data_IF_282506266226
#
_entry.id   IF_282506266226
#
_cell.length_a   1.000
_cell.length_b   1.000
_cell.length_c   1.000
_cell.angle_alpha   90.00
_cell.angle_beta   90.00
_cell.angle_gamma   90.00
#
_symmetry.space_group_name_H-M   'P 1'
#
loop_
_entity.id
_entity.type
_entity.pdbx_description
1 polymer ?
#
# COMPACT_ATOMS: atom_id res chain seq x y z
N UNK A 1 -10.02 95.87 -35.50
CA UNK A 1 -9.79 95.76 -34.38
C UNK A 1 -11.05 95.93 -33.44
N UNK A 2 -11.43 94.34 -33.16
CA UNK A 2 -12.11 93.99 -31.83
C UNK A 2 -12.86 92.46 -32.68
N UNK A 3 -12.78 91.37 -32.86
CA UNK A 3 -13.05 90.76 -31.62
C UNK A 3 -12.05 89.00 -31.76
N UNK A 4 -11.56 89.34 -31.28
CA UNK A 4 -10.49 87.43 -30.73
C UNK A 4 -11.03 87.14 -29.73
N UNK A 5 -11.88 87.16 -28.51
CA UNK A 5 -11.14 86.92 -26.94
C UNK A 5 -12.72 85.90 -26.60
N UNK A 6 -13.81 85.65 -27.18
CA UNK A 6 -15.11 85.51 -26.54
C UNK A 6 -15.22 83.56 -26.93
N UNK A 7 -14.19 83.36 -28.54
CA UNK A 7 -14.25 81.90 -28.43
C UNK A 7 -13.39 80.48 -28.15
N UNK A 8 -12.33 81.68 -27.57
CA UNK A 8 -11.23 80.17 -27.07
C UNK A 8 -11.65 79.99 -25.59
N UNK A 9 -12.60 80.79 -24.24
CA UNK A 9 -13.30 80.74 -23.22
C UNK A 9 -14.49 79.54 -23.34
N UNK A 10 -15.48 79.20 -24.87
CA UNK A 10 -16.35 78.48 -24.39
C UNK A 10 -15.86 77.47 -25.10
N UNK A 11 -14.94 76.82 -25.89
CA UNK A 11 -14.46 75.63 -26.48
C UNK A 11 -13.46 75.27 -24.99
N UNK A 12 -12.78 75.82 -24.08
CA UNK A 12 -12.10 75.28 -22.70
C UNK A 12 -12.89 74.78 -21.47
N UNK A 13 -14.46 75.26 -21.46
CA UNK A 13 -15.55 75.01 -20.74
C UNK A 13 -16.37 73.74 -21.13
N UNK A 14 -16.41 73.53 -22.02
CA UNK A 14 -16.94 72.12 -23.10
C UNK A 14 -16.20 71.20 -22.93
N UNK A 15 -15.05 71.17 -23.17
CA UNK A 15 -13.43 69.75 -22.94
C UNK A 15 -13.48 69.72 -20.66
N UNK A 16 -14.04 70.80 -20.38
CA UNK A 16 -14.21 70.68 -18.82
C UNK A 16 -15.67 69.58 -18.22
N UNK A 17 -16.41 69.71 -19.57
CA UNK A 17 -17.48 69.22 -19.02
C UNK A 17 -17.62 67.75 -19.57
N UNK A 18 -16.80 67.50 -21.06
CA UNK A 18 -16.86 66.32 -21.14
C UNK A 18 -15.82 65.52 -20.24
N UNK A 19 -14.83 65.51 -19.77
CA UNK A 19 -13.90 65.10 -18.86
C UNK A 19 -15.12 64.51 -17.41
N UNK A 20 -15.97 65.60 -17.08
CA UNK A 20 -16.69 64.73 -15.56
C UNK A 20 -17.53 64.01 -15.82
N UNK A 21 -17.80 63.60 -16.95
CA UNK A 21 -19.00 62.34 -17.54
C UNK A 21 -18.06 61.13 -17.73
N UNK A 22 -16.84 60.55 -17.50
CA UNK A 22 -15.83 59.89 -18.06
C UNK A 22 -15.94 59.32 -16.78
N UNK A 23 -15.62 59.54 -15.43
CA UNK A 23 -14.86 59.31 -14.10
C UNK A 23 -15.39 58.86 -13.12
N UNK A 24 -16.19 57.68 -13.26
CA UNK A 24 -16.85 57.48 -12.39
C UNK A 24 -17.09 54.89 -12.44
N UNK A 25 -16.40 54.79 -12.75
CA UNK A 25 -16.19 53.44 -13.33
C UNK A 25 -14.99 52.63 -12.15
N UNK A 26 -14.19 53.45 -11.94
CA UNK A 26 -13.01 52.93 -11.03
C UNK A 26 -13.13 52.49 -9.04
N UNK A 27 -14.28 52.69 -9.04
CA UNK A 27 -14.52 51.58 -7.67
C UNK A 27 -15.66 51.03 -8.22
N UNK A 28 -16.06 49.69 -8.82
CA UNK A 28 -16.45 48.68 -8.98
C UNK A 28 -15.66 47.64 -8.39
N UNK A 29 -16.37 47.23 -7.25
CA UNK A 29 -15.61 46.09 -6.71
C UNK A 29 -16.00 45.34 -7.68
N UNK A 30 -15.25 43.93 -7.43
CA UNK A 30 -15.11 42.77 -8.84
C UNK A 30 -16.65 42.42 -8.38
N UNK A 31 -17.42 42.30 -9.62
CA UNK A 31 -18.57 41.55 -9.19
C UNK A 31 -18.66 40.29 -8.71
N UNK A 32 -19.61 39.58 -8.00
CA UNK A 32 -19.76 38.24 -7.00
C UNK A 32 -19.40 37.11 -8.63
N UNK A 33 -18.87 36.50 -8.79
CA UNK A 33 -18.53 35.39 -10.00
C UNK A 33 -19.94 34.17 -9.61
N UNK A 34 -20.18 33.80 -10.95
CA UNK A 34 -21.31 32.88 -10.88
C UNK A 34 -20.97 31.94 -10.50
N UNK A 35 -19.72 30.90 -10.79
CA UNK A 35 -19.29 29.75 -10.53
C UNK A 35 -19.56 29.58 -8.82
N UNK A 36 -19.02 30.92 -7.81
CA UNK A 36 -19.32 30.52 -6.01
C UNK A 36 -20.69 30.09 -5.72
N UNK A 37 -21.53 30.45 -6.81
CA UNK A 37 -23.12 29.79 -6.70
C UNK A 37 -23.29 28.01 -7.39
N UNK A 38 -22.13 27.53 -7.83
CA UNK A 38 -21.74 26.44 -8.61
C UNK A 38 -21.91 26.41 -10.19
N UNK A 39 -22.31 27.21 -11.09
CA UNK A 39 -22.52 27.47 -12.36
C UNK A 39 -22.03 28.51 -12.60
N UNK A 40 -20.98 28.07 -13.75
CA UNK A 40 -20.13 28.85 -14.22
C UNK A 40 -20.22 28.78 -15.79
N UNK A 41 -20.44 30.09 -16.36
CA UNK A 41 -20.84 30.39 -18.08
C UNK A 41 -19.30 29.62 -18.57
N UNK A 42 -17.79 29.96 -18.17
CA UNK A 42 -16.55 30.10 -18.59
C UNK A 42 -16.18 28.65 -18.25
N UNK A 43 -16.60 27.70 -17.57
CA UNK A 43 -16.37 26.81 -17.00
C UNK A 43 -17.30 25.37 -16.79
N UNK A 44 -18.21 25.43 -18.29
CA UNK A 44 -19.12 24.33 -18.58
C UNK A 44 -18.88 22.86 -17.55
N UNK A 45 -20.00 22.35 -16.62
CA UNK A 45 -20.03 20.99 -16.39
C UNK A 45 -19.41 20.09 -17.46
N UNK A 46 -20.18 20.33 -18.70
CA UNK A 46 -20.12 19.18 -19.84
C UNK A 46 -18.30 19.05 -19.59
N UNK A 47 -17.34 20.34 -19.71
CA UNK A 47 -16.08 20.07 -20.00
C UNK A 47 -15.24 20.35 -18.84
N UNK A 48 -16.11 20.79 -17.57
CA UNK A 48 -14.70 21.09 -16.18
C UNK A 48 -15.59 20.08 -15.05
N UNK A 49 -14.73 19.78 -14.57
CA UNK A 49 -14.99 18.97 -13.39
C UNK A 49 -14.51 20.74 -12.17
N UNK A 50 -15.59 20.73 -11.34
CA UNK A 50 -15.07 22.00 -10.62
C UNK A 50 -15.46 21.93 -9.28
N UNK A 51 -14.84 22.13 -8.30
CA UNK A 51 -14.46 22.61 -6.99
C UNK A 51 -14.31 23.87 -6.57
N UNK A 52 -15.14 24.48 -5.48
CA UNK A 52 -15.51 26.01 -4.84
C UNK A 52 -14.26 25.66 -3.82
N UNK A 53 -13.16 26.22 -3.09
CA UNK A 53 -12.71 26.51 -1.84
C UNK A 53 -13.42 27.91 -1.38
N UNK A 54 -13.59 28.45 -0.01
CA UNK A 54 -13.82 29.40 0.80
C UNK A 54 -12.53 29.51 1.94
N UNK A 55 -11.98 30.14 2.31
CA UNK A 55 -11.65 30.73 3.62
C UNK A 55 -10.77 32.02 4.24
N UNK A 56 -10.63 32.32 5.32
CA UNK A 56 -10.01 33.57 5.32
C UNK A 56 -8.55 33.93 4.48
N UNK A 57 -7.87 32.90 3.85
CA UNK A 57 -6.90 32.92 3.48
C UNK A 57 -7.12 32.30 2.00
N UNK A 58 -6.12 33.60 1.29
CA UNK A 58 -5.95 32.43 -0.02
C UNK A 58 -5.83 31.34 -0.16
N UNK A 59 -4.17 30.77 0.42
CA UNK A 59 -3.63 29.49 0.11
C UNK A 59 -5.04 28.78 0.91
N UNK A 60 -5.33 28.67 1.89
CA UNK A 60 -6.62 27.36 2.44
C UNK A 60 -7.49 27.57 1.81
N UNK A 61 -8.03 28.95 0.96
CA UNK A 61 -9.16 28.60 -0.27
C UNK A 61 -8.85 27.97 -0.99
N UNK A 62 -7.26 27.81 -1.94
CA UNK A 62 -7.31 27.14 -2.61
C UNK A 62 -6.97 25.70 -2.36
N UNK A 63 -6.90 25.45 -1.14
CA UNK A 63 -6.50 24.06 -0.72
C UNK A 63 -8.11 23.18 -0.62
N UNK A 64 -8.76 24.14 -0.07
CA UNK A 64 -10.32 23.62 -0.15
C UNK A 64 -10.74 23.38 -1.32
N UNK A 65 -10.63 24.37 -2.75
CA UNK A 65 -11.39 23.71 -3.69
C UNK A 65 -10.72 22.47 -4.47
N UNK A 66 -8.81 22.66 -4.34
CA UNK A 66 -8.44 20.47 -4.75
C UNK A 66 -9.15 19.97 -3.71
N UNK A 67 -9.20 20.39 -2.41
CA UNK A 67 -9.97 18.97 -1.49
C UNK A 67 -11.58 18.88 -2.26
N UNK A 68 -12.45 20.17 -2.45
CA UNK A 68 -13.41 19.73 -3.15
C UNK A 68 -13.45 18.89 -4.26
N UNK A 69 -12.55 19.18 -5.28
CA UNK A 69 -12.39 18.00 -6.24
C UNK A 69 -12.03 16.42 -5.82
N UNK A 70 -11.09 16.86 -5.29
CA UNK A 70 -10.65 14.95 -4.71
C UNK A 70 -11.48 14.23 -4.03
N UNK A 71 -12.68 15.22 -3.07
CA UNK A 71 -13.95 14.39 -2.30
C UNK A 71 -14.85 13.61 -3.74
N UNK A 72 -14.67 14.05 -4.62
CA UNK A 72 -15.99 13.75 -5.85
C UNK A 72 -15.31 11.79 -6.66
N UNK A 73 -14.00 12.35 -6.41
CA UNK A 73 -13.72 11.22 -6.94
C UNK A 73 -12.93 9.80 -5.79
N UNK A 74 -12.54 10.32 -4.55
CA UNK A 74 -12.97 9.53 -3.21
C UNK A 74 -14.18 8.70 -2.91
N UNK A 75 -15.08 9.79 -2.83
CA UNK A 75 -16.19 8.66 -2.75
C UNK A 75 -16.87 7.84 -4.02
N UNK A 76 -16.51 7.83 -5.05
CA UNK A 76 -16.27 7.10 -6.56
C UNK A 76 -15.84 5.75 -5.91
N UNK A 77 -14.33 5.91 -5.63
CA UNK A 77 -13.55 4.61 -5.50
C UNK A 77 -14.12 3.85 -3.95
N UNK A 78 -14.56 4.45 -2.76
CA UNK A 78 -15.15 4.01 -2.05
C UNK A 78 -16.50 3.09 -2.42
N UNK A 79 -16.95 3.89 -3.24
CA UNK A 79 -18.31 2.99 -3.76
C UNK A 79 -17.49 1.45 -4.60
N UNK A 80 -17.30 1.88 -5.14
CA UNK A 80 -16.42 0.46 -5.92
C UNK A 80 -15.89 -0.45 -5.43
N UNK A 81 -15.22 -0.13 -3.94
CA UNK A 81 -14.23 -1.12 -3.10
C UNK A 81 -14.80 -2.12 -2.38
N UNK A 82 -16.00 -2.00 -2.61
CA UNK A 82 -17.46 -3.71 -2.36
C UNK A 82 -16.66 -4.83 -3.23
N UNK A 83 -16.49 -4.00 -4.21
CA UNK A 83 -16.05 -5.44 -5.92
C UNK A 83 -14.73 -5.99 -5.77
N UNK A 84 -13.71 -4.97 -4.67
CA UNK A 84 -12.49 -5.56 -4.62
C UNK A 84 -12.19 -6.29 -2.96
N UNK A 85 -13.29 -6.56 -2.44
CA UNK A 85 -13.43 -7.19 -0.90
C UNK A 85 -12.69 -8.64 -1.08
N UNK A 86 -12.79 -9.49 -1.76
CA UNK A 86 -12.38 -10.52 -1.96
C UNK A 86 -10.60 -10.67 -1.96
N UNK A 87 -9.98 -9.21 -3.14
CA UNK A 87 -8.79 -9.39 -3.32
C UNK A 87 -8.38 -8.59 -2.04
N UNK A 88 -8.70 -7.59 -0.76
CA UNK A 88 -8.79 -6.72 -0.07
C UNK A 88 -8.00 -7.93 1.52
N UNK A 89 -9.30 -9.17 1.03
CA UNK A 89 -8.79 -10.08 2.45
C UNK A 89 -7.85 -11.31 1.96
N UNK A 90 -7.55 -11.25 0.48
CA UNK A 90 -6.19 -12.02 0.56
C UNK A 90 -5.01 -10.95 0.84
N UNK A 91 -4.92 -9.63 0.60
CA UNK A 91 -3.86 -9.07 0.74
C UNK A 91 -4.00 -8.90 2.58
N UNK A 92 -4.73 -9.01 3.37
CA UNK A 92 -4.60 -9.00 4.48
C UNK A 92 -4.65 -10.07 5.39
N UNK A 93 -4.88 -11.19 4.36
CA UNK A 93 -4.56 -12.76 5.71
C UNK A 93 -3.34 -12.10 6.66
N UNK A 94 -3.36 -12.10 7.93
CA UNK A 94 -2.67 -11.98 9.17
C UNK A 94 -2.93 -11.00 9.99
N UNK A 95 -3.55 -9.72 8.96
CA UNK A 95 -3.23 -8.27 9.72
C UNK A 95 -5.03 -8.06 10.07
N UNK A 96 -5.26 -7.37 11.40
CA UNK A 96 -6.45 -6.46 11.51
C UNK A 96 -7.06 -5.58 10.86
N UNK A 97 -8.21 -5.76 11.02
CA UNK A 97 -9.18 -4.38 10.37
C UNK A 97 -9.07 -3.19 10.34
N UNK A 98 -7.70 -2.68 10.93
CA UNK A 98 -6.82 -0.95 10.69
C UNK A 98 -5.96 -1.41 9.61
N UNK A 99 -5.35 -2.47 9.47
CA UNK A 99 -4.26 -2.55 8.21
C UNK A 99 -5.26 -2.81 6.85
N UNK A 100 -6.71 -3.50 7.06
CA UNK A 100 -7.50 -3.24 5.59
C UNK A 100 -7.78 -1.74 5.60
N UNK A 101 -8.02 -1.09 6.49
CA UNK A 101 -8.51 0.67 6.01
C UNK A 101 -7.25 1.05 5.51
N UNK A 102 -5.95 1.14 5.53
CA UNK A 102 -4.89 1.43 5.38
C UNK A 102 -4.50 0.93 4.13
N UNK A 103 -4.89 0.21 3.23
CA UNK A 103 -5.05 -0.45 2.25
C UNK A 103 -5.47 -0.12 0.73
N UNK A 104 -6.83 0.17 1.57
CA UNK A 104 -8.25 0.98 1.17
C UNK A 104 -7.55 2.53 0.73
N UNK A 105 -6.86 3.46 2.17
CA UNK A 105 -6.64 4.51 2.30
C UNK A 105 -5.47 4.45 0.72
N UNK A 106 -4.41 3.76 0.88
CA UNK A 106 -3.41 3.64 -0.29
C UNK A 106 -3.99 4.12 -1.57
N UNK A 107 -4.74 2.86 -1.95
CA UNK A 107 -5.09 3.02 -3.11
C UNK A 107 -6.59 4.56 -3.69
N UNK A 108 -6.91 4.28 -2.23
CA UNK A 108 -7.67 5.75 -2.55
C UNK A 108 -6.76 7.02 -2.63
N UNK A 109 -5.75 7.32 -1.83
CA UNK A 109 -3.94 7.97 -2.17
C UNK A 109 -3.96 8.11 -3.34
N UNK A 110 -3.37 7.03 -3.75
CA UNK A 110 -2.75 7.14 -5.27
C UNK A 110 -3.14 7.54 -6.14
N UNK A 111 -4.75 7.24 -6.12
CA UNK A 111 -5.97 7.73 -7.15
C UNK A 111 -5.81 9.03 -6.87
N UNK A 112 -6.17 9.59 -5.58
CA UNK A 112 -6.11 10.79 -5.71
C UNK A 112 -5.30 11.78 -6.09
N UNK A 113 -3.84 11.50 -5.92
CA UNK A 113 -2.55 12.37 -6.30
C UNK A 113 -2.94 11.99 -7.66
N UNK A 114 -3.07 11.42 -8.20
CA UNK A 114 -3.29 11.32 -9.91
C UNK A 114 -4.26 12.17 -10.12
N UNK A 115 -5.40 12.10 -9.61
CA UNK A 115 -6.65 13.42 -10.11
C UNK A 115 -6.05 14.54 -9.86
N UNK A 116 -5.37 14.79 -8.60
CA UNK A 116 -4.75 16.19 -8.53
C UNK A 116 -3.59 17.03 -9.29
N UNK A 117 -3.02 15.98 -10.14
CA UNK A 117 -2.15 16.24 -10.91
C UNK A 117 -3.10 16.92 -12.26
N UNK A 118 -4.09 16.99 -12.48
CA UNK A 118 -5.08 17.42 -13.31
C UNK A 118 -5.76 18.51 -13.19
N UNK A 119 -5.73 18.86 -11.79
CA UNK A 119 -6.56 20.21 -11.34
C UNK A 119 -5.47 21.04 -11.28
N UNK A 120 -6.37 22.38 -11.65
CA UNK A 120 -5.53 23.95 -11.53
C UNK A 120 -6.56 24.69 -10.93
N UNK A 121 -6.25 25.75 -10.09
CA UNK A 121 -6.64 27.04 -9.87
C UNK A 121 -6.99 27.56 -11.16
N UNK A 122 -8.28 27.62 -11.73
CA UNK A 122 -8.58 28.46 -12.65
C UNK A 122 -9.47 30.05 -12.37
N UNK A 123 -9.59 30.08 -11.21
CA UNK A 123 -9.94 31.67 -10.88
C UNK A 123 -10.12 31.58 -9.35
N UNK A 124 -10.20 32.87 -8.99
CA UNK A 124 -10.06 33.42 -7.79
C UNK A 124 -11.23 34.67 -7.74
N UNK A 125 -11.62 35.17 -6.28
CA UNK A 125 -12.12 36.25 -5.86
C UNK A 125 -12.06 36.26 -4.38
N UNK A 126 -12.24 37.82 -4.25
CA UNK A 126 -12.71 38.42 -2.74
C UNK A 126 -13.53 38.84 -2.57
N UNK A 127 -14.34 38.51 -1.12
CA UNK A 127 -15.46 38.90 -0.89
C UNK A 127 -14.92 40.27 0.03
N UNK A 128 -14.58 41.43 -0.61
CA UNK A 128 -14.37 42.66 0.25
C UNK A 128 -14.90 42.93 1.47
N UNK A 129 -16.46 42.70 2.08
CA UNK A 129 -17.31 42.95 3.09
C UNK A 129 -16.90 41.79 4.00
N UNK A 130 -16.77 40.89 3.40
CA UNK A 130 -16.45 39.65 4.78
C UNK A 130 -14.73 39.28 4.67
N UNK A 131 -13.91 39.93 4.12
CA UNK A 131 -12.70 39.58 3.72
C UNK A 131 -12.53 38.04 3.16
N UNK A 132 -13.25 37.43 2.81
CA UNK A 132 -13.06 36.02 2.61
C UNK A 132 -12.59 35.60 1.19
N UNK A 133 -11.50 34.97 1.07
CA UNK A 133 -11.10 34.64 -0.28
C UNK A 133 -11.57 33.71 -0.77
N UNK A 134 -12.15 33.45 -2.01
CA UNK A 134 -12.29 32.08 -2.88
C UNK A 134 -11.77 31.37 -3.90
N UNK A 135 -11.51 30.45 -4.15
CA UNK A 135 -11.05 29.50 -4.84
C UNK A 135 -11.75 29.02 -5.95
N UNK A 136 -11.79 28.69 -7.31
CA UNK A 136 -11.84 27.63 -7.79
C UNK A 136 -11.16 26.68 -8.70
N UNK A 137 -10.87 25.50 -8.35
CA UNK A 137 -10.33 24.59 -8.90
C UNK A 137 -11.25 23.63 -10.15
N UNK A 138 -10.18 23.83 -10.93
CA UNK A 138 -11.42 23.14 -12.45
C UNK A 138 -9.90 22.16 -12.72
N UNK A 139 -10.60 20.71 -13.14
CA UNK A 139 -10.19 19.81 -13.78
C UNK A 139 -11.17 19.96 -15.22
N UNK A 140 -10.04 20.05 -16.78
CA UNK A 140 -10.54 19.68 -17.70
C UNK A 140 -10.96 18.05 -18.30
N UNK A 141 -12.05 17.93 -18.28
CA UNK A 141 -12.33 16.55 -18.40
C UNK A 141 -11.78 15.72 -19.36
N UNK A 142 -11.23 16.31 -20.71
CA UNK A 142 -10.77 15.69 -21.95
C UNK A 142 -9.18 15.48 -21.89
N UNK A 143 -8.42 16.04 -20.69
CA UNK A 143 -7.01 15.93 -20.98
C UNK A 143 -6.69 14.92 -19.74
N UNK A 144 -7.50 15.23 -18.91
CA UNK A 144 -7.78 13.93 -17.87
C UNK A 144 -8.28 13.21 -18.43
N UNK A 145 -9.43 12.68 -19.13
CA UNK A 145 -9.79 11.59 -19.72
C UNK A 145 -8.57 11.14 -20.71
N UNK A 146 -7.79 11.60 -21.02
CA UNK A 146 -6.84 11.25 -22.14
C UNK A 146 -5.71 10.37 -21.01
N UNK A 147 -5.14 10.92 -20.08
CA UNK A 147 -4.27 10.73 -18.67
C UNK A 147 -4.69 9.81 -18.32
N UNK A 148 -6.30 9.02 -17.66
CA UNK A 148 -5.98 8.11 -17.12
C UNK A 148 -6.32 7.01 -17.86
N UNK A 149 -7.20 7.07 -19.39
CA UNK A 149 -6.89 5.83 -20.49
C UNK A 149 -5.98 5.56 -20.98
N UNK A 150 -4.83 6.60 -20.60
CA UNK A 150 -3.40 5.95 -21.17
C UNK A 150 -2.97 4.94 -20.16
N UNK A 151 -2.99 5.41 -18.63
CA UNK A 151 -2.76 4.68 -17.86
C UNK A 151 -3.80 3.74 -17.10
N UNK A 152 -4.70 3.52 -17.48
CA UNK A 152 -6.03 1.74 -17.56
C UNK A 152 -5.00 1.13 -18.82
N UNK A 153 -4.50 1.78 -20.07
CA UNK A 153 -3.99 1.09 -21.06
C UNK A 153 -2.48 0.54 -21.38
N UNK A 154 -2.21 1.06 -20.42
CA UNK A 154 -0.66 0.76 -19.54
C UNK A 154 -0.97 -0.51 -18.53
N UNK A 155 -1.44 -0.38 -17.60
CA UNK A 155 -1.67 -1.73 -16.14
C UNK A 155 -2.85 -2.95 -17.63
N UNK A 156 -3.78 -2.43 -18.35
CA UNK A 156 -4.23 -3.70 -18.84
C UNK A 156 -3.25 -4.32 -20.10
N UNK A 157 -2.49 -3.88 -20.33
CA UNK A 157 -1.11 -4.34 -21.02
C UNK A 157 -0.07 -5.17 -19.87
N UNK A 158 0.16 -4.95 -18.54
CA UNK A 158 1.15 -5.12 -17.83
C UNK A 158 0.35 -6.81 -17.27
N UNK A 159 -1.30 -6.21 -17.07
CA UNK A 159 -2.14 -7.60 -16.97
C UNK A 159 -2.10 -8.44 -17.38
N UNK A 160 -1.90 -8.55 -18.81
CA UNK A 160 -1.94 -9.60 -20.15
C UNK A 160 -0.55 -9.89 -19.95
N UNK A 161 0.05 -9.66 -19.35
CA UNK A 161 1.83 -9.88 -19.79
C UNK A 161 2.19 -10.47 -18.10
N UNK A 162 1.79 -10.37 -17.48
CA UNK A 162 1.65 -11.46 -16.20
C UNK A 162 0.30 -12.39 -16.21
N UNK A 163 -0.91 -12.60 -16.65
CA UNK A 163 -1.24 -13.65 -17.02
C UNK A 163 -0.81 -14.54 -18.27
N UNK A 164 -0.60 -14.15 -19.27
CA UNK A 164 0.20 -14.01 -19.52
C UNK A 164 1.53 -15.59 -19.15
N UNK A 165 2.29 -14.88 -18.69
CA UNK A 165 3.29 -15.64 -17.78
C UNK A 165 2.88 -16.55 -16.77
N UNK A 166 1.63 -16.21 -16.06
CA UNK A 166 0.98 -17.43 -15.19
C UNK A 166 0.59 -18.59 -15.71
N UNK A 167 0.00 -18.67 -16.98
CA UNK A 167 -0.66 -19.62 -17.85
C UNK A 167 1.30 -20.76 -18.61
N UNK A 168 2.00 -19.63 -18.82
CA UNK A 168 3.35 -20.52 -19.13
C UNK A 168 3.65 -21.47 -18.38
N UNK A 169 4.11 -22.80 -18.80
CA UNK A 169 4.53 -23.38 -18.00
C UNK A 169 6.42 -23.12 -17.49
N UNK A 170 5.96 -22.92 -15.87
CA UNK A 170 7.10 -22.16 -14.94
C UNK A 170 6.52 -22.74 -13.75
N UNK A 171 8.36 -23.08 -12.65
CA UNK A 171 7.74 -23.03 -11.82
C UNK A 171 7.03 -22.42 -10.91
N UNK A 172 6.05 -22.99 -9.74
CA UNK A 172 4.67 -22.61 -9.07
C UNK A 172 5.37 -21.66 -8.13
N UNK A 173 6.38 -21.12 -7.62
CA UNK A 173 6.40 -19.29 -7.44
C UNK A 173 6.74 -18.71 -8.85
N UNK A 174 7.23 -18.73 -9.38
CA UNK A 174 6.98 -17.87 -10.89
C UNK A 174 5.04 -17.53 -11.20
N UNK A 175 4.44 -18.62 -11.06
CA UNK A 175 2.89 -18.74 -11.20
C UNK A 175 2.52 -17.73 -10.50
N UNK A 176 2.96 -18.26 -9.07
CA UNK A 176 1.81 -17.34 -7.78
C UNK A 176 2.30 -15.63 -7.94
N UNK A 177 3.57 -15.81 -7.89
CA UNK A 177 3.95 -14.16 -7.73
C UNK A 177 3.16 -13.53 -9.64
N UNK A 178 3.34 -13.80 -10.63
CA UNK A 178 2.81 -13.27 -11.76
C UNK A 178 1.00 -12.95 -11.57
N UNK A 179 0.37 -14.25 -10.94
CA UNK A 179 -0.96 -14.00 -10.46
C UNK A 179 -0.77 -12.87 -9.52
N UNK A 180 -0.26 -12.86 -8.65
CA UNK A 180 -0.32 -12.08 -7.45
C UNK A 180 -0.21 -10.42 -8.43
N UNK A 181 0.32 -10.05 -9.18
CA UNK A 181 1.07 -8.96 -10.11
C UNK A 181 -0.49 -8.14 -10.80
N UNK A 182 -0.84 -9.30 -11.58
CA UNK A 182 -2.09 -9.47 -12.27
C UNK A 182 -3.06 -9.04 -11.99
N UNK A 183 -3.76 -9.84 -9.93
CA UNK A 183 -4.60 -9.24 -9.32
C UNK A 183 -4.28 -7.70 -8.87
N UNK A 184 -2.52 -7.49 -8.18
CA UNK A 184 -2.58 -6.38 -7.68
C UNK A 184 -2.39 -4.79 -8.99
N UNK A 185 -2.54 -4.92 -10.15
CA UNK A 185 -2.77 -4.25 -11.14
C UNK A 185 -3.99 -4.08 -11.51
N UNK A 186 -4.52 -5.16 -11.43
CA UNK A 186 -5.88 -5.22 -11.87
C UNK A 186 -7.52 -4.40 -10.92
N UNK A 187 -6.55 -4.62 -9.71
CA UNK A 187 -7.03 -3.89 -8.65
C UNK A 187 -6.72 -2.02 -8.90
N UNK A 188 -5.90 -2.15 -9.21
CA UNK A 188 -5.15 -0.10 -9.83
C UNK A 188 -5.70 0.21 -10.59
N UNK A 189 -6.05 -0.81 -11.57
CA UNK A 189 -6.43 -0.35 -13.13
C UNK A 189 -8.13 -0.16 -12.69
N UNK A 190 -8.69 -0.86 -12.11
CA UNK A 190 -10.13 -0.62 -11.73
C UNK A 190 -10.61 0.91 -10.76
N UNK A 191 -9.63 1.20 -10.07
CA UNK A 191 -9.10 2.32 -9.52
C UNK A 191 -9.86 3.62 -10.38
N UNK A 192 -8.52 3.23 -11.27
CA UNK A 192 -8.56 4.56 -12.64
C UNK A 192 -9.90 4.54 -13.46
N UNK A 193 -10.23 3.33 -13.16
CA UNK A 193 -11.24 3.30 -13.69
C UNK A 193 -12.57 3.87 -13.27
N UNK A 194 -12.68 3.97 -11.89
CA UNK A 194 -13.79 4.62 -11.53
C UNK A 194 -13.45 6.38 -11.41
N UNK A 195 -12.29 6.39 -11.58
CA UNK A 195 -12.12 7.79 -11.41
C UNK A 195 -12.46 7.81 -12.90
N UNK A 196 -11.96 7.26 -13.98
CA UNK A 196 -12.64 7.49 -15.46
C UNK A 196 -14.39 8.01 -15.22
N UNK A 197 -15.32 7.40 -14.47
CA UNK A 197 -16.59 7.42 -14.80
C UNK A 197 -16.62 8.57 -14.09
N UNK A 198 -16.56 9.13 -12.96
CA UNK A 198 -16.42 10.67 -12.91
C UNK A 198 -16.27 11.24 -14.03
N UNK A 199 -14.84 11.30 -14.42
CA UNK A 199 -13.96 12.65 -15.64
C UNK A 199 -15.20 12.52 -16.76
N UNK A 200 -15.79 11.01 -17.21
CA UNK A 200 -17.03 11.05 -18.50
C UNK A 200 -18.14 11.57 -18.42
N UNK A 201 -18.88 12.74 -19.15
CA UNK A 201 -20.16 13.17 -18.51
C UNK A 201 -21.10 11.72 -18.97
N UNK A 202 -20.87 10.44 -19.59
CA UNK A 202 -21.86 9.22 -19.91
C UNK A 202 -21.43 8.50 -18.42
N UNK A 203 -20.85 8.79 -17.43
CA UNK A 203 -20.85 8.04 -16.36
C UNK A 203 -20.33 6.53 -16.59
N UNK A 204 -19.50 6.04 -17.99
CA UNK A 204 -18.70 4.86 -18.09
C UNK A 204 -17.81 5.49 -18.04
N UNK A 205 -16.75 3.34 -17.50
CA UNK A 205 -15.51 3.47 -17.12
C UNK A 205 -15.27 2.84 -18.78
N UNK A 206 -13.89 2.29 -18.78
CA UNK A 206 -13.35 0.99 -20.22
C UNK A 206 -13.53 -0.73 -19.09
N UNK A 207 -14.51 -1.02 -19.82
CA UNK A 207 -14.34 -2.68 -19.81
C UNK A 207 -12.42 -3.33 -19.41
N UNK A 208 -13.01 -4.38 -18.77
CA UNK A 208 -11.69 -4.93 -18.46
C UNK A 208 -11.21 -6.08 -19.17
N UNK A 209 -10.48 -6.36 -19.37
CA UNK A 209 -10.39 -7.86 -19.77
C UNK A 209 -10.28 -9.61 -18.62
N UNK A 210 -10.08 -8.77 -17.59
CA UNK A 210 -10.35 -9.91 -16.31
C UNK A 210 -11.24 -9.14 -15.64
N UNK A 211 -11.47 -10.04 -14.60
CA UNK A 211 -12.22 -9.85 -13.50
C UNK A 211 -11.46 -9.92 -12.22
N UNK A 212 -11.53 -8.89 -11.00
CA UNK A 212 -10.61 -9.08 -9.81
C UNK A 212 -11.28 -9.93 -9.13
N UNK A 213 -12.29 -10.90 -9.20
CA UNK A 213 -12.85 -11.50 -8.29
C UNK A 213 -12.45 -13.42 -8.84
N UNK A 214 -12.02 -12.93 -10.42
CA UNK A 214 -12.17 -14.47 -11.21
C UNK A 214 -10.59 -14.69 -10.81
N UNK A 215 -9.16 -13.69 -11.38
CA UNK A 215 -8.35 -13.72 -10.89
C UNK A 215 -7.42 -14.19 -8.98
N UNK A 216 -8.32 -13.57 -8.36
CA UNK A 216 -8.22 -13.77 -7.12
C UNK A 216 -8.44 -15.01 -6.69
N UNK A 217 -9.56 -15.54 -6.98
CA UNK A 217 -9.85 -16.89 -6.78
C UNK A 217 -8.50 -17.94 -8.01
N UNK A 218 -8.88 -17.82 -8.66
CA UNK A 218 -7.60 -18.56 -9.49
C UNK A 218 -6.51 -18.40 -8.31
N UNK A 219 -5.72 -17.24 -8.29
CA UNK A 219 -4.40 -17.39 -7.15
C UNK A 219 -5.00 -18.00 -6.10
N UNK A 220 -5.87 -17.83 -5.24
CA UNK A 220 -6.27 -18.99 -3.72
C UNK A 220 -6.16 -20.38 -4.00
N UNK A 221 -6.96 -20.51 -5.68
CA UNK A 221 -6.84 -22.08 -5.67
C UNK A 221 -5.54 -22.94 -6.01
N UNK A 222 -4.62 -21.64 -6.74
CA UNK A 222 -3.54 -22.09 -7.28
C UNK A 222 -2.49 -22.56 -5.80
N UNK A 223 -2.50 -21.88 -4.87
CA UNK A 223 -1.93 -21.88 -3.71
C UNK A 223 -2.53 -22.74 -2.65
N UNK A 224 -3.51 -22.33 -2.45
CA UNK A 224 -3.96 -23.74 -1.69
C UNK A 224 -3.82 -25.43 -2.42
N UNK A 225 -3.78 -25.87 -3.41
CA UNK A 225 -3.41 -26.77 -4.21
C UNK A 225 -1.60 -26.98 -4.53
N UNK A 226 -0.93 -25.97 -5.01
CA UNK A 226 0.24 -26.52 -5.38
C UNK A 226 1.56 -25.96 -4.09
N UNK A 227 0.99 -24.74 -3.66
CA UNK A 227 2.37 -24.54 -2.84
C UNK A 227 2.01 -25.13 -1.21
N UNK A 228 2.50 -25.49 -1.35
CA UNK A 228 2.82 -26.42 0.45
C UNK A 228 3.92 -25.90 1.08
N UNK A 229 3.75 -25.64 2.01
CA UNK A 229 5.34 -25.31 2.71
C UNK A 229 5.37 -26.79 4.02
N UNK A 230 6.83 -27.25 4.28
CA UNK A 230 6.52 -27.90 5.47
C UNK A 230 7.44 -27.25 6.57
N UNK A 231 7.31 -27.42 7.70
CA UNK A 231 8.27 -26.27 8.95
C UNK A 231 8.56 -27.96 9.88
N UNK A 232 9.81 -26.91 9.86
CA UNK A 232 10.66 -28.84 10.81
C UNK A 232 11.44 -27.70 11.44
N UNK A 233 11.19 -27.10 12.96
CA UNK A 233 12.11 -26.74 13.93
C UNK A 233 12.70 -27.73 14.69
N UNK A 234 13.71 -27.47 15.40
CA UNK A 234 14.71 -28.20 16.23
C UNK A 234 15.45 -27.67 17.08
N UNK A 235 15.94 -28.74 18.38
CA UNK A 235 16.43 -28.13 19.54
C UNK A 235 15.34 -27.33 20.77
N UNK A 236 15.71 -26.55 21.62
CA UNK A 236 14.84 -26.26 23.09
C UNK A 236 13.77 -25.45 22.51
N UNK A 237 12.81 -25.98 22.88
CA UNK A 237 11.67 -25.09 22.72
C UNK A 237 11.11 -25.10 21.23
N UNK A 238 11.44 -26.65 20.43
CA UNK A 238 10.97 -26.17 19.32
C UNK A 238 9.85 -26.42 18.94
N UNK A 239 8.62 -27.50 19.67
CA UNK A 239 7.39 -27.48 19.13
C UNK A 239 6.65 -26.29 19.78
N UNK A 240 6.54 -25.57 20.61
CA UNK A 240 5.58 -24.27 20.32
C UNK A 240 6.60 -22.81 19.71
N UNK A 241 7.44 -23.49 19.02
CA UNK A 241 8.10 -22.35 18.10
C UNK A 241 7.09 -23.12 16.74
N UNK A 242 7.90 -23.95 16.34
CA UNK A 242 7.05 -24.68 15.33
C UNK A 242 5.69 -24.25 15.32
N UNK A 243 5.14 -24.51 16.19
CA UNK A 243 3.53 -24.72 16.18
C UNK A 243 3.05 -22.93 15.92
N UNK A 244 3.77 -21.78 16.66
CA UNK A 244 3.13 -20.59 15.98
C UNK A 244 4.05 -20.37 14.96
N UNK A 245 4.77 -20.84 14.13
CA UNK A 245 5.21 -20.69 12.87
C UNK A 245 4.45 -20.98 11.53
N UNK A 246 4.10 -21.87 12.34
CA UNK A 246 2.58 -23.00 11.14
C UNK A 246 1.42 -21.95 11.28
N UNK A 247 0.68 -21.75 12.76
CA UNK A 247 0.13 -21.10 12.67
C UNK A 247 0.07 -19.27 11.96
N UNK A 248 1.23 -18.81 11.92
CA UNK A 248 1.77 -17.66 11.45
C UNK A 248 1.73 -17.49 9.80
N UNK A 249 2.06 -18.75 9.40
CA UNK A 249 1.97 -18.89 8.22
C UNK A 249 0.59 -19.20 7.29
N UNK A 250 -0.24 -19.67 7.94
CA UNK A 250 -1.83 -20.14 8.03
C UNK A 250 -2.17 -18.61 7.82
N UNK A 251 -1.93 -17.85 8.87
CA UNK A 251 -2.64 -16.46 8.70
C UNK A 251 -2.01 -15.50 7.43
N UNK A 252 -0.86 -15.96 6.87
CA UNK A 252 -0.63 -15.29 5.88
C UNK A 252 -0.99 -15.96 4.82
N UNK A 253 -1.90 -16.84 4.25
CA UNK A 253 -2.88 -17.87 3.45
C UNK A 253 -2.10 -19.02 2.91
N UNK A 254 -0.97 -19.17 3.41
CA UNK A 254 -0.29 -20.48 3.50
C UNK A 254 -0.68 -22.03 3.75
N UNK A 255 -0.31 -22.74 2.93
CA UNK A 255 -0.72 -23.69 3.62
C UNK A 255 0.78 -24.27 3.65
N UNK A 256 0.53 -25.54 4.95
CA UNK A 256 1.27 -25.67 5.84
C UNK A 256 1.23 -27.41 6.09
N UNK A 257 2.11 -28.17 6.21
CA UNK A 257 2.43 -29.94 6.08
C UNK A 257 3.15 -30.06 7.36
N UNK A 258 2.78 -30.57 8.25
CA UNK A 258 3.88 -31.57 9.05
C UNK A 258 4.59 -32.29 8.47
N UNK A 259 4.51 -33.12 7.37
CA UNK A 259 5.50 -33.90 7.48
C UNK A 259 6.76 -33.32 6.19
N UNK A 260 8.07 -32.81 6.98
CA UNK A 260 9.16 -32.63 6.11
C UNK A 260 9.48 -33.67 5.02
N UNK A 261 9.82 -33.28 3.57
CA UNK A 261 9.76 -34.27 3.06
C UNK A 261 11.03 -34.90 3.28
N UNK A 262 10.61 -36.48 3.32
CA UNK A 262 11.81 -37.05 3.70
C UNK A 262 11.18 -39.01 4.08
N UNK A 263 10.12 -38.94 3.25
CA UNK A 263 9.24 -40.47 3.27
C UNK A 263 10.23 -40.99 2.34
N UNK A 264 10.92 -42.43 2.26
CA UNK A 264 11.50 -43.02 1.66
C UNK A 264 10.77 -43.74 0.42
N UNK A 265 10.69 -43.48 -0.70
CA UNK A 265 9.85 -43.56 -2.21
C UNK A 265 9.95 -45.20 -1.98
N UNK A 266 10.40 -46.27 -1.36
CA UNK A 266 10.32 -47.38 -1.68
C UNK A 266 8.74 -48.16 -0.64
N UNK A 267 7.87 -47.51 -0.46
CA UNK A 267 6.77 -47.92 -0.14
C UNK A 267 5.63 -47.62 -0.93
N UNK A 268 5.63 -47.92 -1.86
CA UNK A 268 3.91 -48.32 -2.97
C UNK A 268 2.89 -48.02 -2.43
N UNK A 269 2.37 -46.92 -1.13
CA UNK A 269 1.12 -46.50 -0.98
C UNK A 269 0.75 -45.39 -1.44
N UNK A 270 0.01 -45.66 -2.68
CA UNK A 270 -0.65 -44.17 -3.30
C UNK A 270 -1.33 -43.10 -1.61
N UNK A 271 -0.63 -42.32 -1.16
CA UNK A 271 -0.57 -40.96 -0.72
C UNK A 271 -0.86 -40.10 -1.49
N UNK A 272 -2.76 -39.38 -1.36
CA UNK A 272 -2.70 -38.27 -2.23
C UNK A 272 -2.57 -36.90 -1.12
N UNK A 273 -0.81 -36.70 -0.68
CA UNK A 273 -0.14 -35.57 -0.04
C UNK A 273 0.60 -35.42 -0.99
N UNK A 274 0.15 -34.15 -1.10
CA UNK A 274 1.20 -32.80 -2.06
C UNK A 274 2.43 -32.30 -1.07
N UNK A 275 3.76 -33.20 -2.04
CA UNK A 275 4.84 -32.91 -1.80
C UNK A 275 5.20 -31.00 -1.32
N UNK A 276 5.67 -30.76 -0.41
CA UNK A 276 6.17 -29.38 0.21
C UNK A 276 6.97 -28.61 -1.15
N UNK A 277 6.50 -27.59 -1.27
CA UNK A 277 7.59 -26.92 -2.22
C UNK A 277 8.68 -26.39 -1.34
N UNK A 278 8.32 -25.62 -0.24
CA UNK A 278 9.34 -25.34 0.46
C UNK A 278 9.26 -25.91 1.62
N UNK A 279 10.57 -25.96 2.26
CA UNK A 279 10.78 -26.48 3.30
C UNK A 279 11.50 -25.13 4.36
N UNK A 280 10.82 -25.20 5.25
CA UNK A 280 11.46 -23.73 6.76
C UNK A 280 11.73 -24.75 7.66
N UNK A 281 13.27 -25.16 7.83
CA UNK A 281 14.18 -25.70 8.97
C UNK A 281 14.71 -24.77 9.46
N UNK A 282 14.19 -24.95 11.03
CA UNK A 282 15.05 -23.85 11.57
C UNK A 282 15.68 -24.87 13.19
N UNK A 283 16.25 -23.82 13.94
CA UNK A 283 17.17 -24.10 15.24
C UNK A 283 17.09 -23.56 16.19
N UNK A 284 16.34 -24.14 17.11
CA UNK A 284 15.96 -22.64 18.44
C UNK A 284 17.03 -23.06 19.73
N UNK A 285 17.39 -22.37 20.21
CA UNK A 285 18.47 -22.50 21.53
C UNK A 285 17.95 -21.88 22.53
N UNK A 286 17.94 -21.90 23.87
CA UNK A 286 17.60 -21.20 25.09
C UNK A 286 18.88 -21.73 26.14
N UNK A 287 19.39 -21.08 26.58
CA UNK A 287 20.45 -21.35 28.05
C UNK A 287 20.57 -19.99 28.92
N UNK A 288 20.70 -20.46 30.25
CA UNK A 288 21.06 -19.55 31.10
C UNK A 288 22.28 -18.73 30.90
N UNK A 289 22.58 -17.63 31.48
CA UNK A 289 23.56 -16.70 31.48
C UNK A 289 23.94 -15.82 32.52
N UNK A 290 25.16 -16.17 32.93
CA UNK A 290 25.35 -15.35 34.03
C UNK A 290 25.65 -13.97 34.32
N UNK A 291 24.57 -13.43 34.60
CA UNK A 291 25.15 -11.82 34.81
C UNK A 291 25.63 -11.28 36.17
N UNK A 292 26.06 -10.57 36.64
CA UNK A 292 26.31 -9.84 37.36
C UNK A 292 25.45 -9.05 38.56
N UNK A 293 24.08 -10.10 38.55
CA UNK A 293 22.92 -9.17 39.11
C UNK A 293 22.15 -9.85 40.30
N UNK A 294 22.27 -9.68 41.51
CA UNK A 294 22.10 -10.51 42.13
C UNK A 294 20.10 -10.84 42.64
N UNK A 295 19.53 -9.86 42.02
CA UNK A 295 18.14 -9.49 41.70
C UNK A 295 17.61 -10.44 40.13
N UNK A 296 18.40 -10.37 39.55
CA UNK A 296 17.67 -10.98 38.34
C UNK A 296 18.60 -12.44 37.36
N UNK A 297 17.46 -13.11 37.16
CA UNK A 297 18.28 -14.91 36.45
C UNK A 297 17.77 -14.34 34.67
N UNK A 298 18.84 -14.45 33.71
CA UNK A 298 18.67 -13.74 32.80
C UNK A 298 19.42 -15.45 31.65
N UNK A 299 18.53 -15.43 30.75
CA UNK A 299 18.76 -16.31 29.63
C UNK A 299 18.62 -15.71 28.11
N UNK A 300 19.60 -16.43 27.91
CA UNK A 300 20.03 -15.87 26.04
C UNK A 300 19.61 -17.01 25.30
N UNK A 301 19.01 -16.34 23.82
CA UNK A 301 18.13 -17.17 23.38
C UNK A 301 19.09 -17.03 21.59
N UNK A 302 19.01 -17.94 20.63
CA UNK A 302 19.45 -17.79 19.55
C UNK A 302 18.08 -18.38 18.98
N UNK A 303 17.70 -18.21 17.32
CA UNK A 303 16.94 -19.18 16.40
C UNK A 303 17.83 -18.83 14.79
N UNK A 304 17.82 -19.92 14.35
CA UNK A 304 18.56 -19.71 12.92
C UNK A 304 17.35 -20.67 11.62
N UNK A 305 16.64 -20.00 10.91
CA UNK A 305 15.73 -20.34 10.24
C UNK A 305 16.47 -20.41 8.74
N UNK A 306 16.17 -21.73 8.02
CA UNK A 306 16.80 -21.23 6.48
C UNK A 306 15.34 -21.95 5.77
N UNK A 307 15.08 -20.79 4.54
CA UNK A 307 13.90 -21.62 3.59
C UNK A 307 14.67 -22.54 2.25
N UNK A 308 14.63 -23.47 2.34
CA UNK A 308 14.87 -24.50 1.29
C UNK A 308 13.36 -24.72 0.18
N UNK A 309 14.13 -24.38 -1.14
CA UNK A 309 13.08 -24.84 -2.00
C UNK A 309 13.53 -26.46 -2.21
N UNK A 310 12.41 -27.36 -1.87
CA UNK A 310 12.78 -28.62 -1.72
C UNK A 310 12.87 -29.55 -3.35
N UNK A 311 12.71 -29.00 -4.63
CA UNK A 311 12.69 -29.05 -5.83
C UNK A 311 14.31 -29.06 -6.40
N UNK A 312 14.84 -28.65 -6.21
CA UNK A 312 16.51 -28.34 -6.34
C UNK A 312 17.31 -27.86 -4.56
N UNK A 313 17.09 -28.35 -3.79
CA UNK A 313 17.62 -28.09 -2.71
C UNK A 313 18.14 -27.34 -2.58
N UNK A 314 17.83 -25.94 -3.00
CA UNK A 314 18.82 -24.05 -2.34
C UNK A 314 18.39 -24.29 -1.64
N UNK A 315 19.12 -23.57 -0.57
CA UNK A 315 18.59 -22.59 0.33
C UNK A 315 18.40 -21.04 -0.41
N UNK A 316 16.96 -20.66 -0.21
CA UNK A 316 16.25 -19.40 -1.00
C UNK A 316 16.69 -18.35 -0.19
N UNK A 317 16.70 -18.64 1.07
CA UNK A 317 17.00 -17.35 2.52
C UNK A 317 17.42 -18.44 4.00
N UNK A 318 17.74 -16.73 4.32
CA UNK A 318 18.21 -17.58 6.01
C UNK A 318 17.65 -15.96 6.93
N UNK A 319 16.78 -16.96 8.26
CA UNK A 319 16.43 -15.73 8.96
C UNK A 319 17.07 -16.26 10.52
N UNK A 320 18.01 -14.90 10.78
CA UNK A 320 18.78 -15.49 12.46
C UNK A 320 18.30 -14.14 13.28
N UNK A 321 18.01 -14.55 14.46
CA UNK A 321 17.78 -14.10 15.39
C UNK A 321 18.11 -14.44 16.83
N UNK A 322 18.92 -13.54 17.82
CA UNK A 322 18.84 -13.80 18.98
C UNK A 322 18.80 -12.62 20.05
N UNK A 323 18.34 -13.33 21.38
CA UNK A 323 18.17 -12.11 22.35
C UNK A 323 18.50 -12.34 23.93
N UNK A 324 18.47 -11.48 24.91
CA UNK A 324 17.90 -11.76 26.16
C UNK A 324 17.36 -11.30 26.88
N UNK A 325 16.62 -12.30 27.62
CA UNK A 325 15.13 -11.72 28.49
C UNK A 325 16.44 -12.25 29.69
N UNK A 326 15.54 -11.45 30.90
CA UNK A 326 15.84 -11.36 32.27
C UNK A 326 14.42 -11.80 33.34
N UNK A 327 14.03 -12.04 34.23
CA UNK A 327 13.46 -12.24 35.05
C UNK A 327 13.82 -12.80 36.67
N UNK A 328 12.68 -13.30 37.46
CA UNK A 328 13.32 -13.06 38.89
C UNK A 328 13.92 -14.68 39.26
N UNK A 329 13.04 -15.16 38.46
CA UNK A 329 13.74 -16.71 37.99
C UNK A 329 14.37 -17.13 36.91
N UNK A 330 15.14 -18.02 36.72
CA UNK A 330 15.37 -18.77 34.70
C UNK A 330 14.33 -19.47 34.41
N UNK A 331 12.91 -20.02 35.30
CA UNK A 331 11.99 -20.46 34.82
C UNK A 331 11.27 -19.39 34.17
N UNK A 332 11.19 -17.90 34.95
CA UNK A 332 10.23 -17.17 33.98
C UNK A 332 11.29 -16.63 33.14
N UNK A 333 12.34 -16.40 33.35
CA UNK A 333 13.45 -15.73 32.12
C UNK A 333 12.62 -16.71 30.67
N UNK A 334 12.73 -17.63 31.21
CA UNK A 334 12.54 -18.77 29.75
C UNK A 334 11.48 -18.80 29.17
N UNK A 335 10.46 -18.65 30.25
CA UNK A 335 8.59 -18.61 29.86
C UNK A 335 8.75 -17.12 28.88
N UNK A 336 9.49 -16.23 29.15
CA UNK A 336 9.49 -14.50 28.80
C UNK A 336 10.19 -15.40 27.21
N UNK A 337 11.27 -15.76 27.18
CA UNK A 337 11.88 -16.17 25.58
C UNK A 337 10.91 -16.71 24.53
N UNK A 338 10.10 -17.82 25.61
CA UNK A 338 9.32 -18.62 24.66
C UNK A 338 8.12 -17.95 23.92
N UNK A 339 7.49 -16.98 24.98
CA UNK A 339 6.62 -15.65 24.36
C UNK A 339 7.33 -14.68 23.33
N UNK A 340 8.23 -14.16 23.12
CA UNK A 340 8.72 -13.54 22.75
C UNK A 340 9.08 -14.22 21.25
N UNK A 341 9.55 -15.40 21.25
CA UNK A 341 9.78 -15.96 19.84
C UNK A 341 8.29 -17.03 19.53
N UNK A 342 7.81 -16.76 20.06
CA UNK A 342 6.14 -16.95 19.31
C UNK A 342 5.37 -16.01 18.84
N UNK A 343 5.41 -14.85 19.31
CA UNK A 343 4.56 -13.81 19.07
C UNK A 343 5.29 -13.13 18.57
N UNK A 344 6.60 -12.65 18.33
CA UNK A 344 7.59 -11.89 17.81
C UNK A 344 8.16 -12.14 16.74
N UNK A 345 8.89 -13.51 17.04
CA UNK A 345 10.19 -13.99 16.02
C UNK A 345 9.21 -14.99 14.89
N UNK A 346 8.32 -15.67 15.21
CA UNK A 346 7.66 -16.29 14.27
C UNK A 346 6.27 -15.59 13.55
N UNK A 347 5.82 -14.84 14.18
CA UNK A 347 5.58 -13.68 12.95
C UNK A 347 6.42 -13.05 11.85
N UNK A 348 7.30 -12.67 12.34
CA UNK A 348 8.07 -11.89 11.41
C UNK A 348 8.95 -12.87 10.36
N UNK A 349 9.14 -14.27 11.20
CA UNK A 349 9.38 -15.27 9.92
C UNK A 349 8.25 -15.71 9.21
N UNK A 350 7.01 -15.42 9.70
CA UNK A 350 6.00 -16.05 8.64
C UNK A 350 5.85 -14.79 7.64
N UNK A 351 5.73 -13.46 7.93
CA UNK A 351 5.76 -12.17 7.22
C UNK A 351 6.84 -11.96 6.24
N UNK A 352 8.26 -12.75 6.29
CA UNK A 352 9.02 -12.96 5.51
C UNK A 352 9.01 -13.49 4.26
N UNK A 353 8.86 -15.13 5.28
CA UNK A 353 8.81 -16.51 3.80
C UNK A 353 6.94 -15.87 2.96
N UNK A 354 6.13 -15.23 3.43
CA UNK A 354 4.64 -14.95 2.55
C UNK A 354 5.14 -13.53 1.74
N UNK A 355 5.88 -12.44 2.13
CA UNK A 355 6.39 -11.84 1.21
C UNK A 355 7.48 -12.26 -0.06
N UNK A 356 8.33 -13.44 0.01
CA UNK A 356 9.47 -13.75 -0.58
C UNK A 356 8.51 -14.71 -1.78
N UNK A 357 7.30 -15.24 -0.83
CA UNK A 357 6.50 -16.68 -1.95
C UNK A 357 6.00 -15.59 -2.93
N UNK A 358 5.02 -14.19 -2.32
CA UNK A 358 4.65 -13.69 -3.21
C UNK A 358 5.66 -12.71 -4.33
N UNK A 359 6.86 -12.52 -3.67
CA UNK A 359 7.38 -11.67 -4.64
C UNK A 359 7.79 -10.18 -4.50
N UNK A 360 7.20 -10.12 -3.05
CA UNK A 360 7.37 -8.39 -2.41
C UNK A 360 8.57 -8.39 -1.93
N UNK A 361 9.90 -9.28 -1.24
CA UNK A 361 10.72 -8.91 -0.92
C UNK A 361 11.83 -10.37 -1.23
N UNK A 362 12.58 -10.03 -1.54
CA UNK A 362 13.54 -11.13 -1.16
C UNK A 362 14.19 -11.39 0.07
N UNK A 363 14.23 -12.99 0.35
CA UNK A 363 14.68 -13.53 1.92
C UNK A 363 16.21 -12.89 2.07
N UNK A 364 16.77 -12.62 3.15
CA UNK A 364 18.02 -12.42 3.02
C UNK A 364 19.26 -13.57 3.55
N UNK A 365 19.75 -13.19 2.38
CA UNK A 365 20.72 -14.33 1.72
C UNK A 365 21.72 -14.68 3.35
N UNK A 366 22.31 -15.69 3.32
CA UNK A 366 22.93 -16.30 4.34
C UNK A 366 24.19 -15.62 4.39
N UNK A 367 23.85 -14.35 5.60
CA UNK A 367 24.85 -13.79 5.59
C UNK A 367 26.17 -14.98 7.31
N UNK A 368 27.46 -14.83 6.79
CA UNK A 368 28.42 -15.17 7.59
C UNK A 368 28.69 -14.28 8.77
N UNK A 369 28.36 -13.53 9.16
CA UNK A 369 28.17 -12.30 9.96
C UNK A 369 27.20 -12.38 11.04
N UNK A 370 26.23 -13.12 10.36
CA UNK A 370 25.21 -13.19 11.85
C UNK A 370 25.35 -14.56 12.78
N UNK A 371 26.02 -14.41 14.27
CA UNK A 371 26.78 -15.34 14.56
C UNK A 371 25.40 -16.03 15.06
N UNK A 372 25.72 -17.56 13.83
CA UNK A 372 24.45 -18.31 14.24
C UNK A 372 24.75 -18.78 15.41
N UNK A 373 23.40 -19.66 15.72
CA UNK A 373 23.19 -20.68 16.87
C UNK A 373 24.47 -21.22 17.42
N UNK A 374 25.18 -21.37 18.79
CA UNK A 374 25.94 -22.30 18.74
C UNK A 374 26.21 -23.59 18.46
N UNK A 375 26.72 -24.22 17.75
CA UNK A 375 26.49 -25.88 17.75
C UNK A 375 26.84 -26.39 18.80
N UNK A 376 26.06 -27.86 18.69
CA UNK A 376 26.53 -28.91 19.96
C UNK A 376 28.14 -28.77 20.27
N UNK A 377 28.58 -28.38 21.41
CA UNK A 377 29.83 -28.35 22.01
C UNK A 377 30.68 -26.99 21.96
N UNK A 378 29.85 -26.07 21.60
CA UNK A 378 30.88 -24.47 21.42
C UNK A 378 29.92 -23.88 22.55
N UNK A 379 29.40 -23.92 23.46
CA UNK A 379 28.84 -23.75 24.62
C UNK A 379 29.90 -23.87 25.83
N UNK A 380 30.71 -23.14 25.40
CA UNK A 380 32.01 -22.99 26.17
C UNK A 380 31.34 -22.57 27.97
N UNK A 381 31.05 -22.86 28.52
CA UNK A 381 30.90 -22.68 30.34
C UNK A 381 31.76 -21.44 30.13
N UNK A 382 31.83 -20.13 31.01
CA UNK A 382 32.95 -19.12 31.40
C UNK A 382 33.93 -20.05 32.19
N UNK A 383 35.20 -20.26 31.90
CA UNK A 383 35.82 -20.66 32.75
C UNK A 383 36.33 -19.99 34.13
N UNK A 384 35.60 -20.96 35.00
CA UNK A 384 35.62 -20.24 36.50
C UNK A 384 37.23 -20.16 37.01
N UNK A 385 37.53 -18.84 36.78
CA UNK A 385 38.99 -18.29 37.47
C UNK A 385 39.33 -18.95 39.11
N UNK A 386 40.57 -19.58 39.06
CA UNK A 386 40.66 -19.97 40.24
C UNK A 386 41.16 -18.82 41.33
N UNK A 387 40.49 -18.32 42.51
CA UNK A 387 40.82 -17.71 43.30
C UNK A 387 42.37 -17.31 43.53
#
# INVERSE_FOLDING_TARGET
MRDGSSFVSRIGMALIALCALSGCSWFGGQAKPDWIDGVSAAYPSGQYLLGVGQAESRAVAEDRAYAAVARIFKAEVSAQAKDWESYLLIEQRGHSNAERRLTLDNLTSVSTDKVLENVKVVDRWVDLHSGLHFALAGMQRSQAESSFTEKITELDRSIGEDVGEARRPSDKLTKARALRRAVRNLVLRETYNANLRVIRPSGQGTAAAYHVSELTRELEQFLATNLVIAVAVTGDQAEPVQRALTEGLLKEGLQVTSRPGGGDRSTGGETNGSFPELLVRGMVRVWPIDVRNPQFKFVRWCSDFEVVDVANQRVVGALSRGGKEGHLSEREATAKVVRVMQHEFSDDVAKAIAAHVYGEAELPALSSQLAGCPRDGQVSMPAVAPH
#
